data_IF_871533172341
#
_entry.id   IF_871533172341
#
_cell.length_a   1.000
_cell.length_b   1.000
_cell.length_c   1.000
_cell.angle_alpha   90.00
_cell.angle_beta   90.00
_cell.angle_gamma   90.00
#
_symmetry.space_group_name_H-M   'P 1'
#
loop_
_entity.id
_entity.type
_entity.pdbx_description
1 polymer ?
#
# COMPACT_ATOMS: atom_id res chain seq x y z
N UNK A 1 -14.03 -20.44 4.69
CA UNK A 1 -13.12 -20.70 3.45
C UNK A 1 -11.94 -20.26 3.91
N UNK A 2 -10.98 -21.29 4.15
CA UNK A 2 -9.68 -21.32 4.67
C UNK A 2 -8.81 -19.99 4.08
N UNK A 3 -8.37 -19.52 4.50
CA UNK A 3 -7.75 -18.16 3.55
C UNK A 3 -6.10 -18.33 4.04
N UNK A 4 -6.24 -19.88 4.85
CA UNK A 4 -4.76 -20.56 4.13
C UNK A 4 -4.02 -20.94 2.99
N UNK A 5 -4.85 -20.50 1.86
CA UNK A 5 -4.04 -21.34 0.49
C UNK A 5 -3.55 -20.04 -0.66
N UNK A 6 -3.50 -18.71 -0.05
CA UNK A 6 -3.09 -17.56 -0.88
C UNK A 6 -1.75 -17.85 -0.93
N UNK A 7 -1.05 -18.51 -0.96
CA UNK A 7 0.64 -18.42 -1.74
C UNK A 7 0.98 -17.16 -1.70
N UNK A 8 1.27 -16.16 -0.83
CA UNK A 8 1.70 -14.80 -1.10
C UNK A 8 3.44 -15.47 -1.46
N UNK A 9 4.09 -14.08 -2.16
CA UNK A 9 5.31 -13.79 -2.77
C UNK A 9 5.49 -12.83 -2.05
N UNK A 10 6.33 -12.71 -1.23
CA UNK A 10 7.82 -11.70 -1.01
C UNK A 10 8.44 -10.88 -1.42
N UNK A 11 7.98 -9.57 -1.55
CA UNK A 11 8.91 -8.83 -2.52
C UNK A 11 9.68 -7.80 -1.63
N UNK A 12 10.62 -7.60 -1.71
CA UNK A 12 11.64 -7.06 -0.67
C UNK A 12 11.65 -6.21 -1.91
N UNK A 13 12.02 -4.86 -1.66
CA UNK A 13 12.44 -3.73 -2.35
C UNK A 13 13.41 -3.18 -1.49
N UNK A 14 14.54 -3.41 -2.28
CA UNK A 14 15.47 -2.25 -2.02
C UNK A 14 15.81 -1.25 -2.29
N UNK A 15 16.45 0.22 -1.11
CA UNK A 15 16.11 1.27 -0.91
C UNK A 15 17.41 1.75 -1.68
N UNK A 16 17.73 1.21 -2.65
CA UNK A 16 19.30 1.43 -2.66
C UNK A 16 19.20 3.36 -4.19
N UNK A 17 20.51 3.62 -4.26
CA UNK A 17 20.22 5.15 -4.56
C UNK A 17 19.66 5.32 -6.19
N UNK A 18 19.84 4.39 -7.18
CA UNK A 18 19.14 4.71 -8.32
C UNK A 18 17.97 4.66 -8.89
N UNK A 19 17.27 5.17 -8.36
CA UNK A 19 15.96 5.49 -9.13
C UNK A 19 15.71 7.02 -9.21
N UNK A 20 16.54 7.32 -10.47
CA UNK A 20 16.73 8.47 -10.72
C UNK A 20 16.23 8.72 -12.22
N UNK A 21 15.04 9.55 -12.49
CA UNK A 21 14.33 10.36 -13.88
C UNK A 21 14.52 9.88 -15.31
N UNK A 22 13.44 9.19 -15.40
CA UNK A 22 12.69 9.17 -17.13
C UNK A 22 11.38 9.55 -17.01
N UNK A 23 11.55 10.11 -17.29
CA UNK A 23 9.51 10.55 -18.34
C UNK A 23 8.97 11.63 -17.96
N UNK A 24 9.79 12.85 -18.05
CA UNK A 24 8.57 14.24 -17.57
C UNK A 24 7.48 14.32 -19.29
N UNK A 25 6.41 14.29 -19.18
CA UNK A 25 5.94 14.44 -20.49
C UNK A 25 4.16 14.04 -20.84
N UNK A 26 3.75 13.81 -19.32
CA UNK A 26 2.20 13.32 -19.43
C UNK A 26 1.30 14.62 -18.31
N UNK A 27 1.96 15.61 -17.57
CA UNK A 27 1.50 15.95 -16.81
C UNK A 27 0.74 17.12 -16.36
N UNK A 28 -0.28 17.49 -17.54
CA UNK A 28 -1.34 18.45 -17.88
C UNK A 28 -2.49 18.08 -17.00
N UNK A 29 -2.87 16.93 -17.11
CA UNK A 29 -4.33 16.57 -16.58
C UNK A 29 -4.10 15.65 -14.95
N UNK A 30 -3.05 15.73 -14.31
CA UNK A 30 -3.10 15.13 -12.85
C UNK A 30 -3.42 16.53 -12.32
N UNK A 31 -3.60 17.75 -12.60
CA UNK A 31 -3.18 19.03 -11.76
C UNK A 31 -3.94 18.97 -10.88
N UNK A 32 -4.46 18.16 -9.97
CA UNK A 32 -5.38 18.38 -8.17
C UNK A 32 -5.03 17.45 -7.49
N UNK A 33 -3.97 15.75 -7.93
CA UNK A 33 -3.54 15.45 -6.83
C UNK A 33 -2.53 15.67 -5.95
N UNK A 34 -2.60 15.66 -4.61
CA UNK A 34 -1.86 16.06 -3.82
C UNK A 34 -1.51 14.77 -2.86
N UNK A 35 -0.20 14.40 -2.32
CA UNK A 35 0.46 13.24 -1.83
C UNK A 35 0.67 13.95 -0.89
N UNK A 36 0.62 13.57 0.13
CA UNK A 36 0.48 14.01 2.11
C UNK A 36 0.57 13.07 2.85
N UNK A 37 1.00 13.14 4.17
CA UNK A 37 1.16 12.49 5.28
C UNK A 37 -0.31 12.09 5.13
N UNK A 38 -0.74 10.92 5.96
CA UNK A 38 -2.52 10.88 6.45
C UNK A 38 -2.62 11.46 8.01
N UNK A 39 -3.37 12.21 7.92
CA UNK A 39 -3.80 12.74 9.52
C UNK A 39 -4.32 11.97 10.15
N UNK A 40 -4.35 11.80 11.61
CA UNK A 40 -4.50 10.98 12.65
C UNK A 40 -6.29 10.58 12.81
N UNK A 41 -6.97 12.00 12.32
CA UNK A 41 -8.03 11.91 12.12
C UNK A 41 -8.97 11.00 10.85
N UNK A 42 -7.68 10.98 9.98
CA UNK A 42 -7.91 10.02 8.72
C UNK A 42 -7.82 8.86 8.72
N UNK A 43 -7.28 7.93 9.82
CA UNK A 43 -6.77 6.67 9.65
C UNK A 43 -7.83 5.78 10.18
N UNK A 44 -9.27 6.42 10.33
CA UNK A 44 -10.35 5.25 9.90
C UNK A 44 -10.47 4.70 8.52
N UNK A 45 -10.03 5.60 7.76
CA UNK A 45 -10.14 5.28 6.63
C UNK A 45 -9.72 4.17 5.47
N UNK A 46 -8.35 3.53 7.29
CA UNK A 46 -7.32 2.63 6.49
C UNK A 46 -8.14 1.24 6.47
N UNK A 47 -9.20 1.11 7.12
CA UNK A 47 -10.35 0.26 7.24
C UNK A 47 -10.81 -0.05 5.43
N UNK A 48 -11.68 0.94 4.78
CA UNK A 48 -11.83 1.10 3.29
C UNK A 48 -10.40 0.80 2.47
N UNK A 49 -9.35 1.00 2.69
CA UNK A 49 -8.52 1.07 2.09
C UNK A 49 -7.85 -0.29 2.07
N UNK A 50 -7.70 -0.95 3.29
CA UNK A 50 -7.18 -2.45 3.56
C UNK A 50 -8.38 -3.01 2.33
N UNK A 51 -9.20 -2.64 2.70
CA UNK A 51 -10.64 -3.88 1.71
C UNK A 51 -10.48 -3.38 0.49
N UNK A 52 -10.14 -2.11 -0.18
CA UNK A 52 -9.73 -2.06 -1.83
C UNK A 52 -8.24 -3.04 -1.91
N UNK A 53 -7.80 -3.22 -1.08
CA UNK A 53 -6.26 -3.55 -1.49
C UNK A 53 -5.73 -5.45 -1.25
N UNK A 54 -7.33 -6.05 -1.16
CA UNK A 54 -7.60 -7.47 -1.23
C UNK A 54 -7.74 -7.15 -2.95
N UNK A 55 -6.68 -8.66 -3.59
CA UNK A 55 -6.96 -8.83 -4.64
C UNK A 55 -8.40 -9.97 -5.01
N UNK A 56 -8.99 -9.39 -5.72
CA UNK A 56 -10.26 -10.28 -6.46
C UNK A 56 -9.93 -10.56 -7.73
N UNK A 57 -9.64 -11.73 -8.13
CA UNK A 57 -10.00 -12.12 -9.50
C UNK A 57 -11.07 -12.11 -10.48
N UNK A 58 -11.13 -11.75 -11.46
CA UNK A 58 -11.97 -11.67 -12.55
C UNK A 58 -13.22 -12.36 -12.50
N UNK A 59 -14.21 -12.30 -12.24
CA UNK A 59 -15.45 -13.56 -12.24
C UNK A 59 -15.75 -14.22 -11.21
N UNK A 60 -14.79 -13.66 -9.73
CA UNK A 60 -15.23 -14.06 -8.31
C UNK A 60 -15.76 -12.71 -7.69
N UNK A 61 -16.88 -13.00 -6.99
CA UNK A 61 -17.68 -12.25 -5.55
C UNK A 61 -16.80 -11.94 -5.00
N UNK A 62 -16.79 -10.40 -4.68
CA UNK A 62 -16.24 -10.06 -3.67
C UNK A 62 -16.71 -10.27 -2.63
N UNK A 63 -15.04 -10.55 -1.24
CA UNK A 63 -15.92 -10.99 -0.35
C UNK A 63 -16.75 -10.07 0.57
N UNK A 64 -17.57 -10.72 1.61
CA UNK A 64 -18.14 -9.08 2.27
C UNK A 64 -16.86 -8.68 3.24
N UNK A 65 -17.17 -7.07 3.41
CA UNK A 65 -16.64 -6.18 3.61
C UNK A 65 -15.81 -6.58 5.35
N UNK A 66 -16.94 -7.50 6.17
CA UNK A 66 -16.87 -7.94 7.50
C UNK A 66 -14.73 -8.78 6.95
N UNK A 67 -14.60 -9.36 6.21
CA UNK A 67 -13.59 -10.05 5.57
C UNK A 67 -12.13 -9.14 6.51
N UNK A 68 -12.36 -7.81 6.26
CA UNK A 68 -11.37 -6.79 7.07
C UNK A 68 -11.48 -7.34 8.35
N UNK A 69 -11.95 -7.70 9.43
CA UNK A 69 -11.79 -7.66 10.35
C UNK A 69 -11.24 -9.04 11.07
N UNK A 70 -10.94 -10.07 10.25
CA UNK A 70 -9.96 -10.74 10.16
C UNK A 70 -8.82 -10.69 11.04
N UNK A 71 -7.76 -11.34 12.20
CA UNK A 71 -7.05 -11.13 12.90
C UNK A 71 -6.36 -10.65 11.79
N UNK A 72 -5.44 -11.57 10.78
CA UNK A 72 -3.92 -11.18 10.14
C UNK A 72 -4.61 -9.99 9.43
N UNK A 73 -5.79 -9.66 9.19
CA UNK A 73 -6.16 -8.50 8.03
C UNK A 73 -5.98 -7.16 9.50
N UNK A 74 -6.51 -7.17 10.44
CA UNK A 74 -6.21 -5.95 11.50
C UNK A 74 -5.28 -5.54 11.97
N UNK A 75 -4.05 -6.79 11.66
CA UNK A 75 -2.86 -6.17 12.18
C UNK A 75 -2.37 -5.05 11.41
N UNK A 76 -2.70 -5.13 10.06
CA UNK A 76 -2.20 -3.80 9.35
C UNK A 76 -2.83 -2.57 9.92
N UNK A 77 -4.25 -2.11 10.41
CA UNK A 77 -4.80 -1.38 10.65
C UNK A 77 -4.96 -0.81 12.16
N UNK A 78 -4.97 -2.19 12.91
CA UNK A 78 -5.11 -1.86 14.44
C UNK A 78 -4.46 -0.78 14.94
N UNK A 79 -5.08 0.13 16.10
CA UNK A 79 -4.28 0.65 16.30
C UNK A 79 -3.28 2.08 15.96
N UNK A 80 -3.67 2.01 14.53
CA UNK A 80 -2.78 2.67 13.88
C UNK A 80 -2.12 4.05 14.01
N UNK A 81 -1.00 4.26 14.12
CA UNK A 81 -0.13 5.16 14.86
C UNK A 81 0.06 5.32 16.14
N UNK A 82 -0.28 4.32 16.67
CA UNK A 82 0.51 3.95 18.40
C UNK A 82 2.27 3.22 18.21
N UNK A 83 2.09 2.68 17.22
CA UNK A 83 3.47 2.21 16.88
C UNK A 83 4.70 3.13 16.09
N UNK A 84 5.78 2.96 16.91
CA UNK A 84 7.03 3.77 16.45
C UNK A 84 6.85 3.90 15.12
N UNK A 85 6.72 2.92 14.14
CA UNK A 85 7.05 3.10 12.94
C UNK A 85 5.80 2.80 11.63
N UNK A 86 4.67 3.20 12.41
CA UNK A 86 3.44 3.64 11.96
C UNK A 86 3.58 4.46 10.69
N UNK A 87 3.41 4.35 9.24
CA UNK A 87 3.43 6.01 8.38
C UNK A 87 2.72 5.30 7.44
N UNK A 88 1.82 6.65 7.09
CA UNK A 88 0.86 6.40 6.27
C UNK A 88 0.73 8.04 5.21
N UNK A 89 1.10 7.53 3.31
CA UNK A 89 0.59 8.65 3.34
C UNK A 89 -0.61 8.50 1.95
N UNK A 90 -1.37 9.59 1.86
CA UNK A 90 -2.67 9.76 0.63
C UNK A 90 -2.60 10.22 -0.71
N UNK A 91 -3.56 10.11 -1.07
CA UNK A 91 -3.48 10.50 -2.53
C UNK A 91 -4.85 11.46 -2.14
N UNK A 92 -5.18 12.87 -1.94
CA UNK A 92 -5.80 13.70 -2.12
C UNK A 92 -6.18 14.65 -3.41
N UNK A 93 -7.38 14.09 -4.02
CA UNK A 93 -8.04 15.09 -4.70
C UNK A 93 -9.30 15.52 -4.48
N UNK A 94 -9.04 17.53 -4.92
CA UNK A 94 -10.32 17.85 -4.44
C UNK A 94 -10.62 17.72 -3.56
N UNK A 95 -9.76 17.80 -2.22
CA UNK A 95 -10.03 17.54 -0.64
C UNK A 95 -10.82 16.31 -0.67
N UNK A 96 -10.70 15.18 -1.69
CA UNK A 96 -10.94 13.89 -1.27
C UNK A 96 -9.95 12.88 -1.10
N UNK A 97 -9.63 11.74 -0.04
CA UNK A 97 -8.72 11.31 -0.06
C UNK A 97 -8.92 10.16 -1.05
N UNK A 98 -8.35 9.87 -1.76
CA UNK A 98 -8.13 8.73 -3.19
C UNK A 98 -7.77 7.40 -3.13
N UNK A 99 -6.81 7.43 -2.51
CA UNK A 99 -5.65 6.42 -2.12
C UNK A 99 -4.90 6.28 -1.07
N UNK A 100 -4.47 5.40 -0.50
CA UNK A 100 -3.69 5.17 0.83
C UNK A 100 -2.29 4.31 0.62
N UNK A 101 -1.24 4.90 0.93
CA UNK A 101 0.08 3.77 1.00
C UNK A 101 0.46 4.02 2.78
N UNK A 102 0.91 2.64 3.19
CA UNK A 102 1.14 2.79 4.37
C UNK A 102 2.24 1.73 5.22
N UNK A 103 2.60 1.63 5.89
CA UNK A 103 3.73 0.70 6.52
C UNK A 103 3.97 0.76 7.68
N UNK A 104 4.25 -0.60 8.22
CA UNK A 104 4.13 -0.71 9.49
C UNK A 104 5.38 -2.32 9.72
N UNK A 105 5.73 -2.25 11.03
CA UNK A 105 6.47 -3.21 11.58
C UNK A 105 5.60 -4.31 12.34
N UNK A 106 5.01 -5.33 11.44
CA UNK A 106 4.42 -6.22 12.02
C UNK A 106 4.97 -7.80 11.68
N UNK A 107 4.49 -8.92 12.52
CA UNK A 107 4.27 -10.53 11.83
C UNK A 107 3.53 -10.58 10.87
N UNK A 108 3.37 -10.34 9.75
CA UNK A 108 2.35 -10.74 8.78
C UNK A 108 3.06 -12.16 8.00
N UNK A 109 2.38 -12.38 6.91
CA UNK A 109 2.89 -13.20 5.99
C UNK A 109 4.44 -13.08 5.21
N UNK A 110 4.50 -11.81 5.10
CA UNK A 110 5.81 -10.71 4.78
C UNK A 110 6.78 -10.25 5.91
N UNK A 111 6.95 -11.10 7.22
CA UNK A 111 7.79 -10.81 8.05
C UNK A 111 9.24 -11.27 7.42
N UNK A 112 10.03 -10.35 7.69
CA UNK A 112 11.28 -10.45 6.93
C UNK A 112 12.08 -10.72 8.46
N UNK A 113 12.20 -9.30 9.06
CA UNK A 113 12.50 -8.84 10.35
C UNK A 113 11.85 -7.93 10.43
N UNK A 114 12.78 -7.55 11.99
CA UNK A 114 11.90 -6.38 13.35
C UNK A 114 12.82 -5.07 12.68
N UNK A 115 13.41 -4.95 11.68
CA UNK A 115 13.73 -4.23 10.90
C UNK A 115 13.36 -3.55 9.41
N UNK A 116 12.42 -3.95 9.26
CA UNK A 116 11.99 -4.17 7.69
C UNK A 116 10.54 -3.88 7.68
N UNK A 117 10.03 -2.98 7.66
CA UNK A 117 8.16 -2.30 7.33
C UNK A 117 7.50 -3.11 6.25
N UNK A 118 6.37 -3.34 6.66
CA UNK A 118 5.65 -4.24 5.69
C UNK A 118 4.65 -3.04 5.01
N UNK A 119 4.56 -3.10 3.90
CA UNK A 119 3.52 -2.00 2.97
C UNK A 119 2.43 -2.57 2.73
N UNK A 120 1.65 -1.94 3.02
CA UNK A 120 -0.27 -2.00 2.04
C UNK A 120 0.08 -0.48 0.93
N UNK A 121 -1.34 -1.19 0.26
CA UNK A 121 -1.34 0.12 -0.62
C UNK A 121 -2.85 -0.17 -1.65
N UNK A 122 -3.78 0.67 -1.76
CA UNK A 122 -4.65 0.70 -2.62
C UNK A 122 -5.03 2.17 -2.77
N UNK A 123 -6.05 1.79 -4.09
CA UNK A 123 -6.23 3.54 -4.91
C UNK A 123 -7.29 3.10 -5.26
N UNK A 124 -9.33 4.02 -5.29
CA UNK A 124 -10.50 3.60 -5.51
C UNK A 124 -9.96 3.03 -6.92
N UNK A 125 -11.11 2.23 -7.28
CA UNK A 125 -11.20 1.61 -8.54
C UNK A 125 -11.41 2.73 -9.61
N UNK A 126 -11.93 3.57 -9.29
CA UNK A 126 -11.87 4.82 -10.69
C UNK A 126 -10.82 5.56 -10.40
N UNK A 127 -10.00 5.30 -9.92
CA UNK A 127 -8.22 6.42 -10.01
C UNK A 127 -7.34 5.75 -10.35
N UNK A 128 -7.76 4.20 -10.77
CA UNK A 128 -6.53 3.56 -10.94
C UNK A 128 -6.31 3.88 -12.52
N UNK A 129 -5.21 3.36 -12.67
CA UNK A 129 -4.38 3.44 -13.72
C UNK A 129 -4.07 4.90 -14.39
N UNK A 130 -4.27 6.06 -13.17
CA UNK A 130 -3.61 7.43 -14.02
C UNK A 130 -2.35 7.25 -12.87
N UNK A 131 -1.37 6.29 -12.73
CA UNK A 131 -0.09 6.79 -12.08
C UNK A 131 0.40 7.09 -10.38
N UNK A 132 -1.07 7.41 -9.44
CA UNK A 132 -1.16 7.49 -8.04
C UNK A 132 -0.44 6.90 -7.93
N UNK A 133 -0.78 5.17 -7.82
CA UNK A 133 -0.14 4.43 -6.84
C UNK A 133 1.48 4.29 -7.20
N UNK A 134 1.86 5.17 -8.12
CA UNK A 134 3.31 4.70 -8.32
C UNK A 134 4.08 6.50 -7.91
N UNK A 135 2.94 7.43 -7.59
CA UNK A 135 3.57 8.76 -6.93
C UNK A 135 3.57 8.39 -5.28
N UNK A 136 2.43 7.94 -5.14
CA UNK A 136 2.46 7.47 -3.59
C UNK A 136 3.15 6.52 -3.21
N UNK A 137 3.72 5.60 -4.12
CA UNK A 137 5.26 4.65 -3.56
C UNK A 137 6.61 5.00 -4.00
N UNK A 138 6.24 6.10 -5.04
CA UNK A 138 7.81 7.05 -4.84
C UNK A 138 8.21 7.99 -3.46
N UNK A 139 6.70 8.42 -2.97
CA UNK A 139 6.90 9.42 -1.74
C UNK A 139 7.41 8.95 -0.75
N UNK A 140 6.34 7.20 -0.56
CA UNK A 140 6.88 6.34 0.95
C UNK A 140 7.97 5.95 0.76
N UNK A 141 8.73 5.50 -0.21
CA UNK A 141 10.20 5.08 -0.49
C UNK A 141 11.38 6.01 0.04
N UNK A 142 10.95 7.72 -0.75
CA UNK A 142 12.08 8.45 -0.19
C UNK A 142 11.83 9.20 1.59
N UNK A 143 10.58 8.63 1.95
CA UNK A 143 10.04 8.88 3.73
C UNK A 143 11.05 7.92 4.22
N UNK A 144 10.66 6.64 4.07
CA UNK A 144 10.99 5.27 4.89
C UNK A 144 12.90 5.58 4.38
N UNK A 145 13.42 6.20 3.28
CA UNK A 145 14.61 6.37 3.26
C UNK A 145 15.60 7.28 3.83
N UNK A 146 14.57 8.50 4.39
CA UNK A 146 15.37 9.68 4.77
C UNK A 146 14.52 9.13 6.78
N UNK A 147 13.96 7.84 6.70
CA UNK A 147 13.58 7.65 8.36
C UNK A 147 14.87 6.20 8.85
N UNK A 148 15.98 6.31 7.51
CA UNK A 148 16.89 5.13 8.01
C UNK A 148 17.10 3.81 7.63
N UNK A 149 15.26 3.10 6.63
CA UNK A 149 14.95 2.13 6.60
C UNK A 149 15.65 1.63 5.08
N UNK A 150 16.75 0.48 5.09
CA UNK A 150 17.11 0.48 3.89
C UNK A 150 16.64 -0.73 2.74
N UNK A 151 15.00 -1.18 3.66
CA UNK A 151 13.94 -1.83 2.60
C UNK A 151 13.00 -1.87 3.41
N UNK A 152 12.08 -2.12 2.07
CA UNK A 152 10.68 -2.36 2.66
C UNK A 152 10.15 -3.85 2.23
N UNK A 153 9.16 -4.36 2.99
CA UNK A 153 8.60 -5.60 2.15
C UNK A 153 7.17 -5.38 1.79
N UNK A 154 6.90 -6.42 0.80
CA UNK A 154 5.38 -6.27 0.20
C UNK A 154 4.87 -7.75 -0.10
N UNK A 155 3.75 -7.76 0.38
CA UNK A 155 3.34 -9.37 0.57
C UNK A 155 2.07 -9.45 -1.09
N UNK A 156 2.10 -10.11 -1.97
CA UNK A 156 1.42 -9.67 -3.02
C UNK A 156 1.12 -11.41 -3.57
N UNK A 157 -0.25 -11.04 -3.91
CA UNK A 157 -1.04 -12.35 -4.41
C UNK A 157 0.11 -13.25 -5.61
N UNK A 158 0.28 -14.71 -5.86
CA UNK A 158 1.26 -15.18 -6.99
C UNK A 158 0.42 -15.09 -8.18
N UNK A 159 -0.93 -14.83 -8.70
CA UNK A 159 -1.53 -14.82 -9.91
C UNK A 159 -1.05 -13.25 -10.19
N UNK A 160 -1.22 -12.05 -9.25
CA UNK A 160 -0.86 -10.50 -9.22
C UNK A 160 0.55 -10.46 -9.93
N UNK A 161 1.18 -11.23 -9.51
CA UNK A 161 3.24 -11.08 -9.79
C UNK A 161 2.94 -11.70 -11.46
N UNK A 162 2.27 -12.47 -11.50
CA UNK A 162 2.75 -12.90 -13.05
C UNK A 162 2.09 -12.15 -14.16
N UNK A 163 1.33 -11.42 -13.82
CA UNK A 163 0.60 -10.28 -14.82
C UNK A 163 1.57 -9.61 -15.52
N UNK A 164 2.87 -8.92 -14.27
CA UNK A 164 3.71 -8.27 -14.60
C UNK A 164 4.77 -8.20 -14.96
N UNK A 165 5.04 -9.85 -15.78
CA UNK A 165 6.00 -10.46 -16.40
C UNK A 165 6.34 -10.02 -17.71
N UNK A 166 4.89 -9.38 -18.38
CA UNK A 166 4.56 -9.00 -20.06
C UNK A 166 5.11 -7.93 -20.82
#
# INVERSE_FOLDING_TARGET
>A
MKISKLLSIHIVIQLSQHILLSKIGLWSEIMDCIIREMRSEEYCLLSDFLYEAIYIPEGIEPPPKSVIECPELQEYIVEFGNRKHDKALVAEMQGNVIGAIWVRIMNDYGHIDNDTPSLAMSVYKKYRGLGIGTSLLKQLLQVERLAGYSKISLSVQKSRSEERRV
#
